data_IF_275589689190
#
_entry.id   IF_275589689190
#
_cell.length_a   1.000
_cell.length_b   1.000
_cell.length_c   1.000
_cell.angle_alpha   90.00
_cell.angle_beta   90.00
_cell.angle_gamma   90.00
#
_symmetry.space_group_name_H-M   'P 1'
#
loop_
_entity.id
_entity.type
_entity.pdbx_description
1 polymer ?
#
# COMPACT_ATOMS: atom_id res chain seq x y z
N UNK A 1 -6.38 14.22 10.70
CA UNK A 1 -6.86 13.93 9.17
C UNK A 1 -6.36 14.34 8.58
N UNK A 2 -6.30 13.30 6.99
CA UNK A 2 -5.36 13.76 5.97
C UNK A 2 -6.80 13.93 5.14
N UNK A 3 -6.64 14.96 4.09
CA UNK A 3 -7.69 15.71 3.56
C UNK A 3 -7.63 14.53 2.03
N UNK A 4 -9.22 14.65 1.70
CA UNK A 4 -9.49 13.57 0.46
C UNK A 4 -8.68 14.19 -0.58
N UNK A 5 -8.13 12.83 -1.28
CA UNK A 5 -7.46 13.23 -2.17
C UNK A 5 -7.99 13.86 -3.57
N UNK A 6 -7.32 14.97 -4.16
CA UNK A 6 -7.73 15.79 -5.52
C UNK A 6 -7.92 14.53 -6.80
N UNK A 7 -8.89 14.86 -7.99
CA UNK A 7 -8.99 14.11 -8.90
C UNK A 7 -7.39 13.81 -9.54
N UNK A 8 -6.35 14.72 -9.90
CA UNK A 8 -4.92 15.06 -9.81
C UNK A 8 -3.86 14.48 -9.41
N UNK A 9 -4.75 14.11 -7.88
CA UNK A 9 -3.89 13.32 -7.13
C UNK A 9 -4.33 11.45 -7.65
N UNK A 10 -5.77 11.65 -7.88
CA UNK A 10 -6.22 10.25 -7.62
C UNK A 10 -5.40 9.52 -9.44
N UNK A 11 -5.43 10.67 -10.48
CA UNK A 11 -4.57 10.40 -11.78
C UNK A 11 -3.43 10.03 -11.95
N UNK A 12 -2.67 10.25 -10.93
CA UNK A 12 -1.91 9.97 -11.55
C UNK A 12 -0.87 8.43 -10.61
N UNK A 13 -1.84 8.70 -9.06
CA UNK A 13 -1.49 7.23 -8.31
C UNK A 13 -2.20 6.30 -9.37
N UNK A 14 -3.45 6.21 -9.66
CA UNK A 14 -4.24 5.01 -10.35
C UNK A 14 -2.88 5.11 -11.68
N UNK A 15 -2.09 5.66 -12.30
CA UNK A 15 -1.54 5.64 -13.83
C UNK A 15 0.17 4.92 -12.92
N UNK A 16 0.27 5.13 -11.74
CA UNK A 16 1.51 4.66 -11.25
C UNK A 16 1.06 2.94 -11.03
N UNK A 17 -0.01 3.05 -9.91
CA UNK A 17 -0.62 1.40 -10.01
C UNK A 17 0.13 0.54 -11.16
N UNK A 18 -1.12 1.06 -12.42
CA UNK A 18 -1.39 0.25 -13.13
C UNK A 18 0.10 0.40 -14.27
N UNK A 19 1.36 1.08 -13.95
CA UNK A 19 2.74 0.92 -14.49
C UNK A 19 2.77 -0.57 -13.41
N UNK A 20 2.96 -0.51 -12.34
CA UNK A 20 3.71 -0.91 -11.08
C UNK A 20 3.24 -2.66 -10.94
N UNK A 21 1.67 -2.91 -11.37
CA UNK A 21 1.32 -3.71 -11.25
C UNK A 21 1.36 -4.35 -12.78
N UNK A 22 1.49 -3.87 -13.68
CA UNK A 22 2.25 -4.48 -14.83
C UNK A 22 3.80 -5.12 -14.68
N UNK A 23 4.56 -4.56 -14.15
CA UNK A 23 5.90 -4.32 -14.00
C UNK A 23 5.85 -5.83 -13.32
N UNK A 24 5.10 -5.62 -11.65
CA UNK A 24 5.16 -6.60 -11.19
C UNK A 24 4.82 -8.12 -11.37
N UNK A 25 4.32 -8.21 -12.33
CA UNK A 25 3.33 -9.14 -12.83
C UNK A 25 4.15 -10.45 -12.98
N UNK A 26 5.14 -10.81 -13.13
CA UNK A 26 6.06 -12.13 -13.22
C UNK A 26 7.10 -11.86 -11.65
N UNK A 27 6.66 -10.77 -10.94
CA UNK A 27 7.52 -11.08 -9.83
C UNK A 27 6.24 -11.76 -8.78
N UNK A 28 7.38 -11.82 -7.35
CA UNK A 28 6.39 -12.38 -6.43
C UNK A 28 5.61 -11.08 -5.44
N UNK A 29 5.88 -9.76 -5.51
CA UNK A 29 5.50 -8.64 -4.99
C UNK A 29 4.44 -8.23 -5.83
N UNK A 30 3.06 -7.82 -5.18
CA UNK A 30 2.03 -6.75 -5.64
C UNK A 30 1.56 -5.65 -5.33
N UNK A 31 1.20 -4.64 -5.94
CA UNK A 31 0.92 -3.00 -5.58
C UNK A 31 -0.34 -2.67 -5.14
N UNK A 32 -0.73 -2.44 -4.11
CA UNK A 32 -1.92 -2.34 -3.57
C UNK A 32 -2.25 -0.44 -3.66
N UNK A 33 -3.05 -0.34 -4.16
CA UNK A 33 -3.81 1.18 -3.85
C UNK A 33 -4.42 1.71 -2.59
N UNK A 34 -4.36 2.99 -2.07
CA UNK A 34 -4.91 3.07 -0.88
C UNK A 34 -6.59 3.23 -0.83
N UNK A 35 -7.62 2.42 -0.45
CA UNK A 35 -7.35 2.93 0.90
C UNK A 35 -6.90 1.49 1.47
N UNK A 36 -5.38 1.22 2.26
CA UNK A 36 -5.10 -0.08 2.64
C UNK A 36 -4.39 0.42 4.09
N UNK A 37 -4.56 -0.38 5.13
CA UNK A 37 -3.85 -0.22 5.92
C UNK A 37 -2.84 -0.85 6.94
N UNK A 38 -1.63 -0.69 6.67
CA UNK A 38 -0.40 -0.86 6.96
C UNK A 38 0.18 -0.73 7.89
N UNK A 39 0.18 -1.80 8.91
CA UNK A 39 0.70 -1.96 10.50
C UNK A 39 2.13 -2.40 10.46
N UNK A 40 2.83 -1.29 11.10
CA UNK A 40 4.32 -1.14 11.25
C UNK A 40 4.67 -1.35 12.19
N UNK A 41 5.20 -2.43 12.96
CA UNK A 41 5.95 -2.76 14.08
C UNK A 41 7.19 -3.11 13.63
N UNK A 42 8.12 -2.43 14.98
CA UNK A 42 9.56 -2.86 15.08
C UNK A 42 9.72 -2.88 17.00
N UNK A 43 10.64 -4.26 16.79
CA UNK A 43 10.84 -4.26 18.47
C UNK A 43 11.59 -3.32 19.00
N UNK A 44 12.27 -2.37 18.69
CA UNK A 44 12.82 -0.49 18.71
C UNK A 44 11.02 0.27 19.25
N UNK A 45 10.21 0.23 19.05
CA UNK A 45 9.02 0.57 18.50
C UNK A 45 7.69 0.43 19.83
N UNK A 46 7.40 0.66 20.73
CA UNK A 46 6.42 0.64 21.74
C UNK A 46 5.21 0.89 21.20
N UNK A 47 4.79 -0.23 20.64
CA UNK A 47 3.43 -0.16 20.21
C UNK A 47 3.30 -0.70 18.28
N UNK A 48 2.55 -0.74 17.75
CA UNK A 48 2.32 -0.44 16.01
C UNK A 48 1.46 0.67 15.65
N UNK A 49 2.08 1.04 14.71
CA UNK A 49 1.82 2.74 13.31
C UNK A 49 1.13 1.66 12.49
N UNK A 50 0.20 2.08 12.58
CA UNK A 50 -1.16 2.13 11.20
C UNK A 50 -0.80 3.26 9.96
N UNK A 51 -0.32 3.39 9.19
CA UNK A 51 -0.32 4.10 7.88
C UNK A 51 -0.94 3.79 6.70
N UNK A 52 -1.17 4.41 5.97
CA UNK A 52 -2.40 4.13 4.85
C UNK A 52 -1.26 5.17 3.72
N UNK A 53 -0.31 4.51 3.03
CA UNK A 53 0.34 5.29 1.62
C UNK A 53 -0.69 5.12 0.97
N UNK A 54 -0.10 6.01 0.08
CA UNK A 54 -1.46 5.73 -1.99
C UNK A 54 -0.86 4.85 -2.29
N UNK A 55 0.20 4.27 -2.17
CA UNK A 55 0.66 2.90 -2.87
C UNK A 55 1.55 2.39 -2.47
N UNK A 56 1.44 1.09 -2.24
CA UNK A 56 2.12 -0.09 -1.33
C UNK A 56 2.84 -1.28 -2.27
N UNK A 57 3.77 -1.43 -1.94
CA UNK A 57 4.40 -2.67 -3.26
C UNK A 57 5.19 -3.40 -1.98
N UNK A 58 4.26 -4.94 -2.15
CA UNK A 58 4.41 -5.82 -1.25
C UNK A 58 5.01 -7.02 -1.46
N UNK A 59 6.06 -7.58 -1.48
CA UNK A 59 6.82 -8.83 -1.80
C UNK A 59 6.98 -10.22 -1.02
N UNK A 60 6.82 -10.03 0.17
CA UNK A 60 6.36 -10.91 1.35
C UNK A 60 4.96 -10.85 1.55
N UNK A 61 4.54 -11.88 1.16
CA UNK A 61 3.08 -12.06 1.37
C UNK A 61 2.64 -12.75 2.62
N UNK A 62 3.64 -12.83 4.34
CA UNK A 62 3.54 -13.19 5.06
C UNK A 62 2.78 -12.12 5.75
N UNK A 63 1.60 -12.28 6.96
CA UNK A 63 1.20 -11.77 7.85
C UNK A 63 -0.20 -10.78 7.16
N UNK A 64 -0.32 -11.48 5.67
CA UNK A 64 -1.73 -10.54 5.13
C UNK A 64 -2.78 -11.44 5.85
N UNK A 65 -3.36 -10.32 6.50
CA UNK A 65 -4.46 -10.76 7.15
C UNK A 65 -6.15 -10.07 6.34
N UNK A 66 -6.72 -11.39 5.45
CA UNK A 66 -7.91 -11.37 5.20
C UNK A 66 -9.20 -10.85 5.97
N UNK A 67 -9.51 -9.33 6.20
CA UNK A 67 -10.07 -9.10 7.19
C UNK A 67 -11.51 -9.80 6.37
N UNK A 68 -12.42 -10.12 7.27
CA UNK A 68 -13.77 -11.58 7.15
C UNK A 68 -14.94 -10.21 7.22
#
# INVERSE_FOLDING_TARGET
MSPTPSTKHQRISSRLHARLFQHLEKSDCEVFPASFDIELKNEEMEGAKIVIPDLSVICDKSGFDEAK
#
